data_IF_514063424126
#
_entry.id   IF_514063424126
#
_cell.length_a   1.000
_cell.length_b   1.000
_cell.length_c   1.000
_cell.angle_alpha   90.00
_cell.angle_beta   90.00
_cell.angle_gamma   90.00
#
_symmetry.space_group_name_H-M   'P 1'
#
loop_
_entity.id
_entity.type
_entity.pdbx_description
1 polymer ?
#
# COMPACT_ATOMS: atom_id res chain seq x y z
N UNK A 1 -11.69 27.44 -12.29
CA UNK A 1 -11.29 27.07 -13.69
C UNK A 1 -10.26 26.29 -13.73
N UNK A 2 -9.34 26.64 -13.34
CA UNK A 2 -7.85 25.54 -13.60
C UNK A 2 -8.13 24.54 -13.38
N UNK A 3 -8.10 24.59 -11.74
CA UNK A 3 -8.85 23.37 -10.94
C UNK A 3 -9.26 22.24 -12.09
N UNK A 4 -10.46 21.99 -12.62
CA UNK A 4 -11.25 21.54 -13.07
C UNK A 4 -11.15 21.05 -14.22
N UNK A 5 -9.91 21.80 -15.00
CA UNK A 5 -9.21 21.47 -16.11
C UNK A 5 -8.16 20.48 -16.26
N UNK A 6 -7.42 20.58 -14.61
CA UNK A 6 -6.35 20.08 -14.40
C UNK A 6 -7.15 18.24 -14.29
N UNK A 7 -7.58 18.51 -13.55
CA UNK A 7 -8.81 17.34 -13.09
C UNK A 7 -8.89 16.25 -14.62
N UNK A 8 -9.54 16.72 -15.71
CA UNK A 8 -9.64 15.88 -16.35
C UNK A 8 -8.89 15.96 -17.60
N UNK A 9 -7.27 16.41 -17.41
CA UNK A 9 -6.00 16.25 -18.14
C UNK A 9 -5.87 14.82 -17.29
N UNK A 10 -5.50 15.08 -15.83
CA UNK A 10 -4.91 13.60 -14.94
C UNK A 10 -6.13 12.32 -15.41
N UNK A 11 -7.32 12.53 -15.21
CA UNK A 11 -8.26 11.87 -15.91
C UNK A 11 -7.69 10.43 -17.30
N UNK A 12 -7.45 12.02 -17.96
CA UNK A 12 -6.89 11.51 -19.19
C UNK A 12 -5.53 10.57 -19.58
N UNK A 13 -4.85 11.01 -18.37
CA UNK A 13 -3.39 10.66 -18.47
C UNK A 13 -3.57 9.31 -17.68
N UNK A 14 -4.44 8.45 -16.78
CA UNK A 14 -4.69 7.34 -16.51
C UNK A 14 -5.01 6.48 -17.35
N UNK A 15 -5.43 6.93 -18.51
CA UNK A 15 -6.24 5.99 -19.33
C UNK A 15 -5.25 5.58 -20.60
N UNK A 16 -4.20 6.06 -20.62
CA UNK A 16 -3.42 5.99 -21.70
C UNK A 16 -1.74 5.81 -21.05
N UNK A 17 -1.82 4.76 -20.30
CA UNK A 17 -0.60 3.70 -20.45
C UNK A 17 1.12 4.27 -20.10
N UNK A 18 1.40 3.98 -19.22
CA UNK A 18 3.04 4.05 -18.75
C UNK A 18 3.51 4.50 -19.21
N UNK A 19 4.40 5.86 -18.49
CA UNK A 19 5.85 6.63 -19.05
C UNK A 19 7.02 5.68 -18.18
N UNK A 20 7.88 5.28 -18.83
CA UNK A 20 9.41 4.94 -18.80
C UNK A 20 9.81 6.59 -18.70
N UNK A 21 10.09 7.15 -17.77
CA UNK A 21 10.97 7.94 -17.68
C UNK A 21 12.68 7.55 -16.93
N UNK A 22 13.68 7.34 -17.55
CA UNK A 22 14.94 7.68 -16.98
C UNK A 22 15.48 8.98 -16.62
N UNK A 23 15.69 8.95 -16.17
CA UNK A 23 16.24 10.17 -15.67
C UNK A 23 17.30 9.91 -14.24
N UNK A 24 18.64 10.20 -15.36
CA UNK A 24 20.44 10.55 -14.13
C UNK A 24 20.27 11.88 -13.79
N UNK A 25 19.78 12.04 -12.83
CA UNK A 25 19.92 13.27 -11.86
C UNK A 25 21.42 13.46 -11.08
N UNK A 26 22.35 13.93 -11.09
CA UNK A 26 23.45 14.47 -9.81
C UNK A 26 22.82 15.49 -8.88
N UNK A 27 22.26 15.91 -7.54
CA UNK A 27 21.86 16.51 -6.93
C UNK A 27 22.96 17.19 -6.47
N UNK A 28 23.07 18.41 -5.81
CA UNK A 28 23.94 19.06 -4.96
C UNK A 28 23.44 18.54 -3.05
N UNK A 29 24.85 18.41 -2.51
CA UNK A 29 24.17 18.50 -1.08
C UNK A 29 23.65 19.25 -0.01
N UNK A 30 22.53 19.20 0.22
CA UNK A 30 21.79 20.12 1.54
C UNK A 30 20.42 20.16 1.20
N UNK A 31 19.52 19.04 1.55
CA UNK A 31 18.38 19.21 2.02
C UNK A 31 18.21 17.44 2.86
N UNK A 32 18.42 17.60 4.33
CA UNK A 32 17.45 16.58 5.07
C UNK A 32 16.53 16.89 5.09
N UNK A 33 15.86 16.13 3.56
CA UNK A 33 14.11 16.02 3.71
C UNK A 33 13.83 14.51 4.47
N UNK A 34 13.49 14.46 5.26
CA UNK A 34 13.25 12.98 5.87
C UNK A 34 11.67 12.55 4.98
N UNK A 35 12.36 11.38 3.94
CA UNK A 35 11.64 10.83 2.65
C UNK A 35 10.96 9.52 3.71
N UNK A 36 9.49 9.08 3.35
CA UNK A 36 9.25 8.12 4.10
C UNK A 36 9.01 7.36 2.85
N UNK A 37 8.79 6.28 2.67
CA UNK A 37 9.37 5.17 2.41
C UNK A 37 7.98 4.19 1.75
N UNK A 38 8.18 3.29 0.51
CA UNK A 38 7.39 2.91 -0.31
C UNK A 38 7.23 1.43 -0.01
N UNK A 39 5.94 1.29 -0.29
CA UNK A 39 4.95 0.16 -0.39
C UNK A 39 5.77 -1.00 -0.69
N UNK A 40 5.07 -2.21 0.87
CA UNK A 40 5.21 -3.53 0.93
C UNK A 40 3.45 -3.47 1.16
N UNK A 41 2.64 -3.95 0.57
CA UNK A 41 1.33 -4.30 0.68
C UNK A 41 0.46 -2.59 1.23
N UNK A 42 -0.98 -3.26 0.51
CA UNK A 42 -1.67 -1.72 1.04
C UNK A 42 -2.18 -1.90 1.94
N UNK A 43 -1.96 -3.01 3.35
CA UNK A 43 -1.68 -1.79 4.86
C UNK A 43 -0.10 -1.04 4.30
N UNK A 44 -0.88 0.40 4.02
CA UNK A 44 -0.05 1.19 3.87
C UNK A 44 0.48 2.01 4.97
N UNK A 45 1.65 1.16 5.32
CA UNK A 45 2.19 2.02 6.81
C UNK A 45 2.51 2.94 6.07
N UNK A 46 1.95 4.30 5.70
CA UNK A 46 2.08 6.12 5.72
C UNK A 46 3.06 6.17 6.70
N UNK A 47 4.25 6.08 7.02
CA UNK A 47 4.41 7.07 8.18
C UNK A 47 3.71 7.95 8.10
N UNK A 48 3.27 9.10 9.26
CA UNK A 48 2.93 10.05 9.75
C UNK A 48 4.17 10.70 9.24
N UNK A 49 4.05 12.02 8.35
CA UNK A 49 5.26 12.79 8.02
C UNK A 49 5.49 13.10 9.30
N UNK A 50 6.81 13.64 10.07
CA UNK A 50 6.67 14.57 11.62
C UNK A 50 6.25 16.08 10.88
N UNK A 51 4.91 16.44 11.74
CA UNK A 51 4.78 17.64 11.72
C UNK A 51 5.72 18.96 11.46
N UNK A 52 6.35 19.18 10.47
CA UNK A 52 7.16 20.12 9.48
C UNK A 52 6.25 20.79 9.02
N UNK A 53 6.00 22.08 9.79
CA UNK A 53 6.05 23.25 9.97
C UNK A 53 4.96 23.74 8.34
N UNK A 54 4.67 24.34 8.87
CA UNK A 54 2.87 25.20 8.72
C UNK A 54 3.77 26.13 7.15
N UNK A 55 4.50 25.99 6.72
CA UNK A 55 5.00 26.48 5.25
C UNK A 55 3.52 26.62 4.49
N UNK A 56 2.92 27.80 4.67
CA UNK A 56 1.93 28.41 4.30
C UNK A 56 1.97 28.51 2.36
N UNK A 57 2.89 27.41 2.09
CA UNK A 57 2.30 28.05 0.25
C UNK A 57 2.73 27.37 -0.79
N UNK A 58 2.10 25.56 -0.39
CA UNK A 58 1.41 25.16 -1.46
C UNK A 58 0.75 24.10 -0.49
N UNK A 59 -0.47 24.73 -0.99
CA UNK A 59 -2.05 23.11 -0.78
C UNK A 59 -2.12 22.22 -1.50
N UNK A 60 -1.41 21.94 -2.80
CA UNK A 60 -1.35 20.84 -3.69
C UNK A 60 0.11 20.59 -4.06
N UNK A 61 0.32 18.78 -3.73
CA UNK A 61 1.34 18.13 -4.70
C UNK A 61 0.70 17.17 -4.76
N UNK A 62 1.66 15.96 -5.67
CA UNK A 62 1.48 15.24 -6.13
C UNK A 62 2.61 14.32 -5.98
N UNK A 63 2.72 12.95 -4.88
CA UNK A 63 3.66 12.15 -4.71
C UNK A 63 3.75 10.83 -5.48
N UNK A 64 4.88 10.42 -6.04
CA UNK A 64 5.13 9.37 -7.05
C UNK A 64 5.95 8.60 -6.27
N UNK A 65 5.45 7.12 -6.75
CA UNK A 65 6.52 6.22 -6.31
C UNK A 65 6.36 5.08 -7.26
N UNK A 66 7.41 3.99 -7.37
CA UNK A 66 7.96 3.31 -8.61
C UNK A 66 8.69 2.45 -7.49
N UNK A 67 7.97 1.42 -7.50
CA UNK A 67 8.64 0.49 -6.65
C UNK A 67 9.00 -1.25 -7.36
N UNK A 68 9.98 -2.04 -7.49
CA UNK A 68 10.49 -3.61 -7.54
C UNK A 68 10.07 -4.13 -5.91
N UNK A 69 9.60 -5.27 -6.05
CA UNK A 69 9.46 -5.75 -4.98
C UNK A 69 9.85 -7.52 -5.38
N UNK A 70 10.56 -7.91 -4.56
CA UNK A 70 10.82 -9.34 -5.09
C UNK A 70 9.36 -10.45 -4.91
N UNK A 71 8.77 -9.83 -3.71
CA UNK A 71 7.12 -10.60 -3.55
C UNK A 71 6.48 -9.81 -2.93
N UNK A 72 5.60 -9.59 -4.22
CA UNK A 72 4.02 -8.84 -3.27
C UNK A 72 2.93 -9.76 -2.38
N UNK A 73 3.55 -8.91 -1.23
CA UNK A 73 2.64 -9.82 -0.06
C UNK A 73 2.16 -8.90 0.51
N UNK A 74 0.57 -9.27 0.60
CA UNK A 74 -1.03 -8.73 0.93
C UNK A 74 -1.15 -9.52 2.36
N UNK A 75 -0.65 -8.91 3.43
CA UNK A 75 -1.31 -8.99 4.81
C UNK A 75 -1.26 -10.73 5.21
N UNK A 76 0.40 -10.81 4.58
CA UNK A 76 0.97 -12.68 4.83
C UNK A 76 0.84 -13.17 4.17
N UNK A 77 -0.31 -12.96 2.63
CA UNK A 77 0.00 -13.90 1.83
C UNK A 77 0.40 -13.15 0.22
N UNK A 78 0.92 -14.07 -0.45
CA UNK A 78 1.60 -13.11 -1.92
C UNK A 78 0.55 -13.46 -2.60
N UNK A 79 0.68 -12.00 -3.89
CA UNK A 79 -0.34 -11.42 -4.70
C UNK A 79 0.31 -12.04 -5.77
N UNK A 80 1.71 -12.12 -6.01
CA UNK A 80 2.83 -12.58 -7.19
C UNK A 80 3.29 -13.72 -7.44
N UNK A 81 2.56 -15.10 -6.49
CA UNK A 81 3.16 -16.08 -6.69
C UNK A 81 4.99 -16.10 -6.44
N UNK A 82 4.68 -15.26 -5.37
CA UNK A 82 6.26 -15.60 -4.93
C UNK A 82 7.63 -15.11 -6.11
N UNK A 83 6.90 -14.32 -7.41
CA UNK A 83 7.36 -13.83 -8.14
C UNK A 83 7.56 -12.23 -8.33
N UNK A 84 8.58 -11.53 -8.78
CA UNK A 84 8.82 -10.03 -8.84
C UNK A 84 7.53 -9.53 -9.20
N UNK A 85 7.47 -8.34 -8.82
CA UNK A 85 6.61 -7.28 -8.96
C UNK A 85 6.96 -6.04 -9.45
N UNK A 86 6.33 -5.02 -10.10
CA UNK A 86 6.51 -4.05 -9.95
C UNK A 86 4.84 -3.24 -9.55
N UNK A 87 5.38 -2.07 -8.71
CA UNK A 87 4.08 -0.91 -8.80
C UNK A 87 4.27 0.05 -8.83
N UNK A 88 3.17 1.11 -9.09
CA UNK A 88 3.15 2.56 -9.20
C UNK A 88 2.27 3.05 -8.06
N UNK A 89 2.32 4.20 -7.54
CA UNK A 89 1.29 5.07 -6.45
C UNK A 89 1.46 6.43 -7.15
N UNK A 90 0.30 6.92 -7.62
CA UNK A 90 0.13 8.57 -7.61
C UNK A 90 -0.54 8.78 -6.71
N UNK A 91 -0.31 9.62 -5.69
CA UNK A 91 -1.28 10.59 -4.57
C UNK A 91 -1.13 11.70 -4.94
N UNK A 92 -1.94 12.71 -4.84
CA UNK A 92 -2.58 13.79 -4.65
C UNK A 92 -3.41 14.48 -3.60
N UNK A 93 -2.42 15.57 -3.00
CA UNK A 93 -3.10 16.20 -2.03
C UNK A 93 -3.47 17.44 -1.98
N UNK A 94 -4.06 17.88 -1.30
CA UNK A 94 -4.60 19.11 -1.06
C UNK A 94 -5.38 19.70 0.89
N UNK A 95 -4.36 20.41 1.08
CA UNK A 95 -4.83 20.51 2.42
C UNK A 95 -5.22 19.20 3.15
N UNK A 96 -6.26 18.75 3.79
CA UNK A 96 -6.26 17.90 4.41
C UNK A 96 -6.88 16.26 3.45
N UNK A 97 -7.19 16.95 2.04
CA UNK A 97 -7.87 15.81 1.38
C UNK A 97 -6.58 14.74 0.76
N UNK A 98 -6.52 14.07 0.14
CA UNK A 98 -5.83 12.98 -0.38
C UNK A 98 -6.73 11.95 -1.50
N UNK A 99 -5.97 11.87 -2.84
CA UNK A 99 -6.51 11.08 -3.49
C UNK A 99 -5.36 10.08 -4.61
N UNK A 100 -5.58 9.09 -4.37
CA UNK A 100 -4.56 8.25 -4.74
C UNK A 100 -4.45 6.80 -5.66
N UNK A 101 -4.07 6.28 -6.62
CA UNK A 101 -3.73 4.88 -7.63
C UNK A 101 -3.03 4.40 -7.40
N UNK A 102 -2.50 3.09 -6.90
CA UNK A 102 -1.66 2.32 -7.00
C UNK A 102 -1.92 0.97 -7.92
N UNK A 103 -1.15 0.93 -8.83
CA UNK A 103 -1.14 -0.42 -9.75
C UNK A 103 0.06 -0.98 -9.53
N UNK A 104 -0.38 -2.10 -9.43
CA UNK A 104 0.93 -3.53 -8.75
C UNK A 104 0.35 -4.53 -10.25
N UNK A 105 1.45 -5.13 -10.08
CA UNK A 105 1.27 -6.14 -11.24
C UNK A 105 1.39 -7.48 -10.57
N UNK A 106 0.29 -8.77 -10.64
CA UNK A 106 -0.13 -9.72 -9.61
C UNK A 106 -0.16 -10.64 -10.64
N UNK A 107 0.39 -12.38 -10.16
CA UNK A 107 -0.21 -13.29 -10.40
C UNK A 107 -1.63 -14.17 -9.51
N UNK A 108 -2.67 -13.93 -9.79
CA UNK A 108 -3.35 -14.64 -9.27
C UNK A 108 -4.03 -14.90 -10.49
N UNK A 109 -3.98 -16.63 -10.26
CA UNK A 109 -4.83 -17.64 -11.42
C UNK A 109 -6.17 -17.63 -11.46
N UNK A 110 -6.51 -17.09 -12.50
CA UNK A 110 -7.92 -17.03 -13.08
C UNK A 110 -8.82 -15.31 -13.24
N UNK A 111 -7.90 -14.67 -12.32
CA UNK A 111 -7.87 -13.62 -12.21
C UNK A 111 -7.81 -12.21 -12.39
N UNK A 112 -6.21 -11.98 -12.51
CA UNK A 112 -5.77 -10.98 -13.18
C UNK A 112 -4.45 -10.98 -13.29
N UNK A 113 -3.34 -10.08 -13.93
CA UNK A 113 -2.13 -9.72 -14.03
C UNK A 113 -1.86 -8.71 -13.15
N UNK A 114 -2.82 -7.72 -13.44
CA UNK A 114 -3.08 -6.25 -12.91
C UNK A 114 -3.83 -6.08 -11.40
N UNK A 115 -3.27 -5.50 -10.89
CA UNK A 115 -4.54 -5.01 -9.20
C UNK A 115 -4.63 -3.55 -9.49
N UNK A 116 -5.48 -2.64 -9.42
CA UNK A 116 -5.64 -1.48 -9.36
C UNK A 116 -6.08 -1.12 -7.73
N UNK A 117 -5.51 -0.23 -7.07
CA UNK A 117 -5.98 0.37 -5.58
C UNK A 117 -6.46 2.31 -5.85
N UNK A 118 -7.74 2.21 -5.86
CA UNK A 118 -7.97 3.58 -5.54
C UNK A 118 -8.36 4.00 -4.41
N UNK A 119 -7.67 5.22 -3.81
CA UNK A 119 -8.05 5.92 -2.66
C UNK A 119 -8.28 6.81 -2.92
N UNK A 120 -9.20 7.36 -1.62
CA UNK A 120 -9.25 8.81 -1.54
C UNK A 120 -9.64 8.79 0.08
N UNK A 121 -9.65 10.03 0.73
CA UNK A 121 -9.63 10.40 2.20
C UNK A 121 -9.44 11.54 2.53
N UNK A 122 -9.47 11.99 3.79
CA UNK A 122 -8.26 12.84 4.51
C UNK A 122 -7.81 12.21 5.83
N UNK A 123 -6.84 13.22 5.72
CA UNK A 123 -5.84 13.39 6.79
C UNK A 123 -5.03 14.07 7.58
N UNK A 124 -5.80 14.78 8.74
CA UNK A 124 -6.00 15.81 9.18
C UNK A 124 -4.88 15.50 10.00
N UNK A 125 -4.52 16.64 10.57
CA UNK A 125 -3.01 16.81 11.86
C UNK A 125 -3.04 17.65 13.30
N UNK A 126 -3.11 16.51 13.99
CA UNK A 126 -3.37 17.52 15.39
C UNK A 126 -2.11 16.74 16.34
N UNK A 127 -1.19 18.01 16.18
CA UNK A 127 -0.07 18.26 16.99
C UNK A 127 1.23 17.14 16.34
N UNK A 128 1.39 16.03 17.46
CA UNK A 128 2.06 14.51 17.04
C UNK A 128 1.38 13.64 16.38
N UNK A 129 -0.25 14.00 16.32
CA UNK A 129 -0.95 12.78 16.15
C UNK A 129 -1.84 13.24 14.48
N UNK A 130 -1.32 12.28 13.55
CA UNK A 130 -1.75 12.35 12.31
C UNK A 130 -2.97 11.36 12.25
N UNK A 131 -4.40 11.32 11.68
CA UNK A 131 -5.20 10.68 11.29
C UNK A 131 -5.69 10.69 10.05
N UNK A 132 -5.08 9.34 9.37
CA UNK A 132 -5.85 8.86 7.64
C UNK A 132 -6.96 8.53 7.93
N UNK A 133 -7.67 8.44 6.97
CA UNK A 133 -9.51 7.74 7.26
C UNK A 133 -10.09 7.68 5.69
N UNK A 134 -10.14 6.81 4.95
CA UNK A 134 -10.86 6.97 3.51
C UNK A 134 -11.53 5.67 3.29
N UNK A 135 -11.75 5.63 1.71
CA UNK A 135 -11.41 4.27 1.22
C UNK A 135 -10.88 4.04 0.81
N UNK A 136 -10.44 2.42 0.42
CA UNK A 136 -9.31 1.78 -0.55
C UNK A 136 -10.32 1.13 -1.41
N UNK A 137 -10.60 1.10 -2.58
CA UNK A 137 -11.37 0.48 -3.66
C UNK A 137 -10.51 -0.57 -4.89
N UNK A 138 -10.22 -2.16 -4.58
CA UNK A 138 -9.92 -2.97 -4.96
C UNK A 138 -10.13 -3.23 -6.31
N UNK A 139 -9.57 -2.94 -7.59
CA UNK A 139 -10.17 -3.74 -8.52
C UNK A 139 -8.79 -4.41 -9.15
N UNK A 140 -9.71 -5.53 -10.56
CA UNK A 140 -8.82 -6.69 -10.75
C UNK A 140 -9.17 -5.98 -12.62
N UNK A 141 -8.46 -5.01 -13.54
CA UNK A 141 -8.64 -5.05 -14.80
C UNK A 141 -7.87 -6.14 -15.50
N UNK A 142 -9.40 -6.58 -16.35
CA UNK A 142 -8.63 -7.89 -17.38
C UNK A 142 -9.45 -9.23 -16.45
N UNK A 143 -9.55 -9.14 -15.22
CA UNK A 143 -9.98 -10.39 -14.80
C UNK A 143 -11.75 -10.95 -15.29
N UNK A 144 -11.66 -12.52 -15.46
CA UNK A 144 -12.81 -12.84 -15.76
C UNK A 144 -13.95 -13.40 -14.98
N UNK A 145 -13.80 -13.21 -13.47
CA UNK A 145 -14.51 -12.77 -12.42
C UNK A 145 -14.47 -11.89 -12.23
N UNK A 146 -15.19 -10.98 -11.41
CA UNK A 146 -15.40 -9.58 -10.93
C UNK A 146 -15.48 -9.77 -9.28
N UNK A 147 -14.33 -9.63 -8.52
CA UNK A 147 -13.91 -9.68 -7.12
C UNK A 147 -13.14 -8.28 -7.02
N UNK A 148 -13.65 -6.99 -7.10
CA UNK A 148 -13.91 -5.85 -7.02
C UNK A 148 -14.64 -5.29 -6.02
N UNK A 149 -13.72 -4.50 -4.71
CA UNK A 149 -14.64 -4.33 -3.64
C UNK A 149 -13.84 -3.19 -2.68
N UNK A 150 -14.47 -2.72 -2.16
CA UNK A 150 -14.02 -1.24 -1.34
C UNK A 150 -13.90 -1.42 0.10
N UNK A 151 -12.57 -1.57 0.60
CA UNK A 151 -12.04 -1.26 2.04
C UNK A 151 -12.53 -0.04 3.18
N UNK A 152 -12.84 0.52 3.72
CA UNK A 152 -13.03 1.65 4.36
C UNK A 152 -12.26 1.76 5.68
N UNK A 153 -11.33 2.46 6.24
CA UNK A 153 -9.96 2.10 6.97
C UNK A 153 -10.01 3.71 7.53
N UNK A 154 -9.60 3.93 8.85
CA UNK A 154 -9.17 4.62 9.60
C UNK A 154 -7.57 4.32 10.33
N UNK A 155 -6.87 4.99 10.43
CA UNK A 155 -5.27 4.62 10.39
C UNK A 155 -4.63 6.08 11.36
N UNK A 156 -4.90 6.15 12.75
CA UNK A 156 -4.07 7.33 13.37
C UNK A 156 -2.77 6.60 13.40
N UNK A 157 -1.35 7.98 13.30
CA UNK A 157 -0.55 7.59 14.03
C UNK A 157 0.22 8.63 14.65
N UNK A 158 1.04 8.63 15.57
CA UNK A 158 2.04 9.13 16.38
C UNK A 158 2.97 9.27 16.86
N UNK A 159 3.17 10.00 16.62
CA UNK A 159 4.87 10.36 16.95
C UNK A 159 5.13 10.53 18.16
N UNK A 160 5.86 9.20 18.75
CA UNK A 160 6.02 9.53 20.23
C UNK A 160 7.56 9.83 20.36
N UNK A 161 8.38 10.36 19.18
CA UNK A 161 9.75 10.92 18.91
C UNK A 161 9.91 11.41 18.24
N UNK A 162 11.06 12.43 17.69
CA UNK A 162 11.34 12.15 16.00
C UNK A 162 12.07 11.52 15.74
N UNK A 163 11.98 9.65 16.14
CA UNK A 163 12.99 9.02 15.60
C UNK A 163 11.38 7.79 15.66
N UNK A 164 10.69 7.87 16.70
CA UNK A 164 9.87 6.82 16.53
C UNK A 164 8.47 7.04 16.42
N UNK A 165 7.42 6.61 16.04
CA UNK A 165 6.59 6.46 15.46
C UNK A 165 5.62 5.40 15.28
N UNK A 166 4.30 4.98 16.21
CA UNK A 166 3.70 4.18 15.99
C UNK A 166 2.42 4.01 15.91
N UNK A 167 1.57 3.60 15.05
CA UNK A 167 0.43 3.79 14.35
C UNK A 167 -0.73 2.83 14.48
N UNK A 168 -1.85 2.51 14.31
CA UNK A 168 -2.76 1.58 15.00
C UNK A 168 -3.69 1.72 13.20
N UNK A 169 -3.90 0.36 12.78
CA UNK A 169 -4.79 0.47 11.50
C UNK A 169 -6.12 -0.37 11.69
N UNK A 170 -7.28 0.51 11.42
CA UNK A 170 -8.06 -0.49 11.08
C UNK A 170 -9.19 -0.41 9.99
N UNK A 171 -9.51 -1.92 9.48
CA UNK A 171 -10.33 -1.91 7.87
C UNK A 171 -11.05 -2.39 7.63
N UNK A 172 -11.94 -1.96 7.14
CA UNK A 172 -13.66 -3.26 7.28
C UNK A 172 -14.20 -2.91 5.61
N UNK A 173 -14.20 -4.32 5.10
CA UNK A 173 -14.91 -4.15 4.07
C UNK A 173 -16.17 -5.10 4.19
N UNK A 174 -17.44 -5.12 3.49
CA UNK A 174 -18.67 -5.26 4.26
C UNK A 174 -19.00 -6.26 3.41
N UNK A 175 -18.11 -6.84 1.80
CA UNK A 175 -18.36 -8.14 0.95
C UNK A 175 -17.07 -8.13 0.79
N UNK A 176 -15.91 -8.87 1.09
CA UNK A 176 -14.67 -9.31 0.49
C UNK A 176 -14.85 -10.22 -0.34
N UNK A 177 -14.23 -9.32 -1.71
CA UNK A 177 -13.44 -9.72 -2.68
C UNK A 177 -15.22 -10.45 -3.57
N UNK A 178 -16.50 -9.93 -2.82
CA UNK A 178 -17.76 -10.63 -3.63
C UNK A 178 -18.49 -11.74 -3.41
N UNK A 179 -17.90 -12.34 -2.18
CA UNK A 179 -18.00 -13.35 -1.41
C UNK A 179 -18.90 -13.74 -0.41
N UNK A 180 -19.63 -12.58 -0.67
CA UNK A 180 -20.49 -11.93 0.93
C UNK A 180 -19.94 -12.49 2.12
N UNK A 181 -18.85 -12.45 2.14
CA UNK A 181 -18.29 -12.58 3.29
C UNK A 181 -17.63 -11.15 4.16
N UNK A 182 -18.05 -10.83 5.26
CA UNK A 182 -17.48 -8.92 5.48
C UNK A 182 -15.85 -9.96 5.94
N UNK A 183 -14.80 -8.65 5.64
CA UNK A 183 -13.41 -8.23 6.22
C UNK A 183 -13.00 -7.49 7.08
N UNK A 184 -12.38 -7.68 8.56
CA UNK A 184 -12.26 -6.63 9.00
C UNK A 184 -10.05 -6.92 9.49
N UNK A 185 -9.80 -5.63 9.01
CA UNK A 185 -8.05 -6.12 9.62
C UNK A 185 -7.67 -5.14 10.08
N UNK A 186 -7.20 -5.36 11.80
CA UNK A 186 -6.84 -4.41 12.81
C UNK A 186 -5.08 -5.07 13.04
N UNK A 187 -4.64 -3.56 13.22
CA UNK A 187 -3.18 -3.87 13.18
C UNK A 187 -2.38 -2.54 13.95
N UNK A 188 -1.21 -3.09 14.78
CA UNK A 188 -0.22 -2.14 15.10
C UNK A 188 0.75 -2.16 14.38
N UNK A 189 1.80 -1.21 14.29
CA UNK A 189 2.80 -0.99 13.71
C UNK A 189 3.89 0.02 14.39
N UNK A 190 5.03 -0.05 14.20
CA UNK A 190 6.20 0.86 14.92
C UNK A 190 7.03 1.10 14.41
N UNK A 191 7.53 2.28 13.86
CA UNK A 191 9.08 2.36 13.30
C UNK A 191 10.05 3.23 14.10
N UNK A 192 11.37 2.90 13.77
CA UNK A 192 12.22 3.74 14.56
C UNK A 192 13.13 3.81 13.35
N UNK A 193 13.38 5.30 13.08
CA UNK A 193 14.62 5.67 12.00
C UNK A 193 15.97 6.59 12.97
N UNK A 194 16.77 5.84 12.80
CA UNK A 194 17.87 6.24 13.01
C UNK A 194 18.28 7.22 12.11
N UNK A 195 19.87 8.16 13.00
CA UNK A 195 20.44 9.20 12.20
C UNK A 195 21.00 8.74 11.09
N UNK A 196 21.61 7.51 10.53
CA UNK A 196 22.44 7.69 9.68
C UNK A 196 20.78 7.33 8.47
N UNK A 197 19.66 7.17 8.41
CA UNK A 197 18.56 7.30 7.48
C UNK A 197 18.84 5.54 7.47
N UNK A 198 19.09 4.60 8.30
CA UNK A 198 18.45 3.41 8.13
C UNK A 198 17.45 3.29 9.35
N UNK A 199 16.30 2.03 8.78
CA UNK A 199 15.10 2.29 9.91
C UNK A 199 14.60 1.04 10.23
N UNK A 200 14.41 0.66 11.30
CA UNK A 200 13.65 -0.51 11.81
C UNK A 200 12.26 -0.51 11.93
N UNK A 201 11.15 -1.63 11.60
CA UNK A 201 10.07 -1.64 11.40
C UNK A 201 9.17 -2.69 11.85
N UNK A 202 8.25 -2.76 12.22
CA UNK A 202 7.24 -3.77 12.35
C UNK A 202 5.77 -3.95 12.63
N UNK A 203 4.70 -4.84 12.43
CA UNK A 203 3.43 -4.78 12.20
C UNK A 203 2.86 -6.19 13.05
N UNK A 204 2.41 -6.02 13.89
CA UNK A 204 1.57 -7.11 14.17
C UNK A 204 0.14 -7.11 13.49
N UNK A 205 -0.88 -7.59 12.85
CA UNK A 205 -2.19 -7.25 12.65
C UNK A 205 -3.09 -8.71 12.66
N UNK A 206 -4.52 -8.30 13.10
CA UNK A 206 -5.49 -10.02 12.95
C UNK A 206 -6.28 -9.27 11.93
N UNK A 207 -6.47 -10.48 11.13
CA UNK A 207 -7.14 -10.32 9.92
C UNK A 207 -8.71 -11.53 10.44
N UNK A 208 -9.49 -11.10 10.09
CA UNK A 208 -11.36 -11.30 10.26
C UNK A 208 -12.09 -11.34 9.09
N UNK A 209 -12.89 -12.34 9.35
CA UNK A 209 -13.48 -12.49 8.41
C UNK A 209 -15.36 -13.20 8.36
N UNK A 210 -16.05 -12.91 7.56
CA UNK A 210 -17.30 -13.65 7.89
C UNK A 210 -17.34 -14.74 7.10
N UNK A 211 -18.90 -15.28 6.53
CA UNK A 211 -19.15 -16.41 6.17
C UNK A 211 -19.43 -16.01 4.82
N UNK A 212 -19.19 -16.84 3.87
CA UNK A 212 -19.35 -16.78 2.58
C UNK A 212 -20.81 -16.85 1.94
N UNK A 213 -21.36 -16.15 1.02
CA UNK A 213 -22.42 -16.42 0.71
C UNK A 213 -22.83 -17.99 -0.40
N UNK A 214 -23.16 -18.87 -0.13
CA UNK A 214 -23.80 -20.19 -0.53
C UNK A 214 -24.00 -19.49 -2.38
N UNK A 215 -23.07 -20.52 -3.28
CA UNK A 215 -23.45 -20.32 -4.92
C UNK A 215 -25.09 -20.69 -5.50
N UNK A 216 -25.61 -19.96 -6.23
CA UNK A 216 -26.93 -20.08 -6.66
C UNK A 216 -26.98 -21.61 -7.26
N UNK A 217 -25.93 -21.68 -7.66
CA UNK A 217 -25.33 -22.96 -8.94
C UNK A 217 -25.43 -24.35 -7.56
N UNK A 218 -25.27 -24.44 -6.51
CA UNK A 218 -25.67 -25.24 -5.86
C UNK A 218 -24.56 -26.31 -5.48
N UNK A 219 -23.13 -26.25 -5.73
CA UNK A 219 -21.98 -26.51 -5.68
C UNK A 219 -21.00 -25.91 -4.28
N UNK A 220 -21.20 -24.96 -3.77
CA UNK A 220 -20.64 -24.29 -2.54
C UNK A 220 -21.48 -23.74 -1.39
N UNK A 221 -21.09 -24.60 -0.89
CA UNK A 221 -22.44 -23.98 0.91
C UNK A 221 -21.31 -22.84 1.39
N UNK A 222 -21.97 -22.04 2.27
CA UNK A 222 -21.59 -21.08 2.70
C UNK A 222 -20.47 -21.21 3.75
N UNK A 223 -19.06 -21.04 3.81
CA UNK A 223 -18.28 -20.88 4.10
C UNK A 223 -17.62 -19.71 5.62
N UNK A 224 -17.36 -19.93 6.47
CA UNK A 224 -16.16 -19.14 7.42
C UNK A 224 -15.10 -19.15 7.05
N UNK A 225 -14.49 -18.28 6.39
CA UNK A 225 -12.83 -17.88 5.78
C UNK A 225 -12.53 -17.95 7.31
N UNK A 226 -11.52 -18.45 6.97
CA UNK A 226 -10.13 -18.36 8.38
C UNK A 226 -9.67 -17.02 8.88
N UNK A 227 -10.15 -16.61 10.04
CA UNK A 227 -8.98 -15.78 10.66
C UNK A 227 -7.48 -15.96 11.42
N UNK A 228 -6.89 -15.18 11.02
CA UNK A 228 -5.82 -15.10 11.22
C UNK A 228 -4.77 -14.03 11.72
N UNK A 229 -3.68 -14.86 11.80
CA UNK A 229 -2.13 -13.26 12.50
C UNK A 229 -1.91 -13.19 11.56
N UNK A 230 -1.25 -12.34 11.36
CA UNK A 230 0.44 -11.54 10.42
C UNK A 230 0.93 -11.10 10.97
N UNK A 231 2.21 -10.79 10.99
CA UNK A 231 3.48 -10.33 11.14
C UNK A 231 4.15 -9.90 10.37
N UNK A 232 5.17 -8.45 10.28
CA UNK A 232 6.62 -8.25 9.68
C UNK A 232 7.22 -7.67 10.56
N UNK A 233 8.46 -7.94 10.51
CA UNK A 233 10.11 -7.30 10.47
C UNK A 233 10.72 -6.84 9.83
N UNK A 234 11.05 -5.73 9.47
CA UNK A 234 12.49 -5.25 8.49
C UNK A 234 13.21 -4.22 8.63
N UNK A 235 14.30 -3.49 7.93
CA UNK A 235 15.03 -2.82 7.37
C UNK A 235 14.59 -2.15 6.33
N UNK A 236 14.97 -0.94 6.76
CA UNK A 236 15.08 -0.05 5.70
C UNK A 236 15.83 1.15 5.72
N UNK A 237 16.39 1.43 4.55
CA UNK A 237 17.62 2.37 4.00
C UNK A 237 16.69 3.92 2.85
N UNK A 238 17.08 4.60 3.27
CA UNK A 238 17.14 6.03 2.72
C UNK A 238 18.17 6.48 1.77
N UNK A 239 18.45 6.63 0.47
CA UNK A 239 19.67 7.38 -0.04
C UNK A 239 19.04 8.22 -0.94
N UNK A 240 18.64 9.32 -0.89
CA UNK A 240 18.34 10.43 -1.67
C UNK A 240 17.01 9.87 -2.17
N UNK A 241 16.36 9.90 -3.41
CA UNK A 241 14.88 9.24 -3.63
C UNK A 241 14.49 8.02 -3.61
N UNK A 242 15.75 6.94 -3.51
CA UNK A 242 15.72 5.69 -3.00
C UNK A 242 15.26 5.28 -2.01
N UNK A 243 14.89 4.63 -1.29
CA UNK A 243 14.56 3.01 -0.70
C UNK A 243 14.51 1.75 -0.86
N UNK A 244 15.26 1.52 -0.30
CA UNK A 244 15.93 -0.31 0.18
C UNK A 244 15.16 -0.92 1.79
N UNK A 245 14.45 -1.74 1.02
CA UNK A 245 13.52 -2.63 2.39
C UNK A 245 13.82 -4.21 2.42
N UNK A 246 14.10 -4.14 3.29
CA UNK A 246 14.23 -6.04 3.38
C UNK A 246 13.32 -6.13 4.66
N UNK A 247 12.22 -7.02 4.55
CA UNK A 247 11.42 -7.53 5.01
C UNK A 247 10.94 -9.06 5.21
N UNK A 248 10.63 -9.94 6.93
CA UNK A 248 10.59 -11.21 6.73
C UNK A 248 8.54 -10.56 7.17
N UNK A 249 8.01 -12.02 6.38
CA UNK A 249 6.97 -11.73 6.41
C UNK A 249 6.41 -12.83 6.96
N UNK A 250 5.18 -13.47 7.74
CA UNK A 250 4.53 -14.22 7.99
C UNK A 250 3.10 -14.23 8.71
N UNK A 251 2.62 -15.37 8.52
CA UNK A 251 1.60 -15.72 8.86
C UNK A 251 0.62 -16.82 9.67
N UNK A 252 -0.14 -16.74 10.47
CA UNK A 252 -0.67 -18.17 11.51
C UNK A 252 -1.69 -19.07 10.08
N UNK A 253 -1.40 -18.47 8.91
CA UNK A 253 -2.39 -19.47 8.14
C UNK A 253 -1.90 -20.96 7.82
N UNK A 254 -2.57 -21.83 8.12
CA UNK A 254 -2.42 -23.52 7.29
C UNK A 254 -2.54 -23.02 5.84
N UNK A 255 -1.48 -24.11 5.42
CA UNK A 255 -1.80 -24.09 3.77
C UNK A 255 -2.92 -24.53 3.24
N UNK A 256 -4.30 -25.06 3.99
CA UNK A 256 -5.43 -25.07 3.53
C UNK A 256 -6.46 -24.30 3.90
N UNK A 257 -5.93 -23.37 4.52
CA UNK A 257 -6.89 -22.13 5.18
C UNK A 257 -6.17 -21.00 4.20
N UNK A 258 -5.18 -20.83 3.84
CA UNK A 258 -4.17 -20.25 3.02
C UNK A 258 -5.13 -20.36 1.30
N UNK A 259 -5.34 -21.73 0.71
CA UNK A 259 -6.47 -22.06 -0.18
C UNK A 259 -7.42 -21.42 -0.03
N UNK A 260 -8.52 -21.71 1.03
CA UNK A 260 -9.47 -21.07 1.39
C UNK A 260 -9.73 -19.42 0.96
N UNK A 261 -8.12 -18.53 1.42
CA UNK A 261 -8.48 -16.91 1.05
C UNK A 261 -8.37 -16.75 -0.13
N UNK A 262 -6.84 -17.23 -1.03
CA UNK A 262 -6.41 -17.18 -2.09
C UNK A 262 -6.91 -18.09 -3.11
N UNK A 263 -7.35 -18.83 -3.13
CA UNK A 263 -7.98 -19.23 -3.92
C UNK A 263 -6.68 -20.35 -4.63
N UNK A 264 -5.75 -20.06 -4.56
CA UNK A 264 -4.24 -20.30 -5.35
C UNK A 264 -4.00 -22.13 -3.96
N UNK A 265 -3.47 -22.67 -5.24
CA UNK A 265 -3.07 -24.23 -5.29
C UNK A 265 -4.16 -25.07 -5.24
N UNK A 266 -4.26 -26.10 -4.35
CA UNK A 266 -4.64 -27.44 -4.56
C UNK A 266 -5.77 -27.56 -3.67
N UNK A 267 -6.87 -28.02 -3.57
CA UNK A 267 -8.21 -28.29 -3.00
C UNK A 267 -7.12 -29.42 -1.66
N UNK A 268 -6.98 -30.60 -1.97
CA UNK A 268 -6.39 -31.43 -1.06
C UNK A 268 -4.83 -31.07 -0.33
N UNK A 269 -4.10 -30.11 -1.27
CA UNK A 269 -2.79 -29.99 -0.42
C UNK A 269 -2.00 -28.65 0.02
N UNK A 270 -3.66 -27.26 -0.63
CA UNK A 270 -3.86 -26.00 -0.04
C UNK A 270 -2.71 -25.38 -0.78
N UNK A 271 -2.42 -24.49 -0.70
CA UNK A 271 -1.75 -23.19 -0.88
C UNK A 271 0.06 -22.89 -0.30
N UNK A 272 0.85 -22.61 -0.73
CA UNK A 272 2.12 -22.35 -0.31
C UNK A 272 2.42 -20.65 -0.08
N UNK A 273 1.10 -20.02 -0.90
CA UNK A 273 0.75 -18.62 -1.02
C UNK A 273 0.95 -17.76 0.53
N UNK A 274 1.12 -18.08 1.36
CA UNK A 274 1.31 -18.30 2.98
C UNK A 274 1.96 -18.14 3.53
N UNK A 275 3.17 -19.13 3.11
CA UNK A 275 4.68 -19.21 3.77
C UNK A 275 4.89 -18.09 4.02
N UNK A 276 5.95 -18.22 5.34
CA UNK A 276 6.86 -16.93 5.87
C UNK A 276 7.83 -17.00 4.52
N UNK A 277 8.06 -15.52 3.77
CA UNK A 277 8.95 -15.00 3.45
C UNK A 277 9.87 -13.78 3.72
N UNK A 278 10.92 -13.71 3.23
CA UNK A 278 12.05 -12.58 3.21
C UNK A 278 11.65 -11.67 1.83
N UNK A 279 11.08 -10.51 1.68
CA UNK A 279 10.58 -9.79 0.91
C UNK A 279 11.51 -8.70 0.91
N UNK A 280 12.60 -8.60 -0.78
CA UNK A 280 13.24 -7.01 -0.67
C UNK A 280 12.31 -6.38 -1.92
N UNK A 281 12.50 -4.85 -1.32
CA UNK A 281 11.70 -4.06 -2.21
C UNK A 281 12.98 -2.94 -2.88
N UNK A 282 12.98 -2.36 -3.52
CA UNK A 282 13.38 -1.08 -4.05
C UNK A 282 12.55 0.01 -4.97
N UNK A 283 12.65 0.76 -4.01
CA UNK A 283 11.64 2.01 -4.42
C UNK A 283 12.02 3.43 -5.12
N UNK A 284 11.37 4.11 -5.87
CA UNK A 284 11.51 5.64 -6.34
C UNK A 284 10.79 6.29 -6.02
N UNK A 285 11.20 7.49 -5.00
CA UNK A 285 10.61 8.66 -4.15
C UNK A 285 10.41 9.91 -4.97
N UNK A 286 9.34 10.33 -5.09
CA UNK A 286 9.62 12.20 -5.51
C UNK A 286 8.44 12.63 -5.35
N UNK A 287 8.28 13.85 -5.11
CA UNK A 287 6.73 14.67 -5.00
C UNK A 287 6.84 15.79 -6.69
N UNK A 288 6.02 16.18 -7.04
CA UNK A 288 6.15 17.41 -8.12
C UNK A 288 6.36 18.54 -7.37
N UNK A 289 6.68 19.01 -6.28
CA UNK A 289 7.86 20.34 -5.81
C UNK A 289 9.00 20.23 -5.45
N UNK A 290 9.42 18.98 -5.30
CA UNK A 290 10.62 18.46 -5.86
C UNK A 290 11.43 18.44 -7.06
N UNK A 291 10.34 17.71 -7.93
CA UNK A 291 11.11 18.19 -9.16
C UNK A 291 10.94 19.51 -9.89
N UNK A 292 9.78 20.36 -9.48
CA UNK A 292 9.84 21.63 -10.05
C UNK A 292 11.25 22.40 -9.66
N UNK A 293 11.48 21.55 -7.71
CA UNK A 293 13.16 22.64 -7.25
C UNK A 293 14.34 22.08 -8.14
N UNK A 294 14.20 20.94 -8.40
CA UNK A 294 15.08 20.36 -9.19
C UNK A 294 15.42 21.28 -10.94
N UNK A 295 14.58 21.27 -11.40
CA UNK A 295 14.23 21.88 -12.62
C UNK A 295 14.30 23.62 -12.77
N UNK A 296 14.72 24.16 -11.55
CA UNK A 296 14.64 25.67 -11.01
C UNK A 296 16.37 25.92 -10.82
N UNK A 297 16.60 24.96 -10.27
CA UNK A 297 17.81 24.86 -10.31
C UNK A 297 19.02 24.50 -11.21
N UNK A 298 18.63 24.27 -12.73
CA UNK A 298 19.18 24.04 -13.80
C UNK A 298 19.11 25.18 -14.40
N UNK A 299 18.58 26.83 -14.07
CA UNK A 299 18.33 27.81 -14.78
C UNK A 299 19.71 28.97 -14.31
#
# INVERSE_FOLDING_TARGET
DQACELARSLARLITTGALVIAATSTLPPQAKAQQENGATSPALFVPARPALRTDTTSTFDIKIIASIVSDYNFRGYTLSDHKPSISTNLEATYNILFAAVNAASVHVPMVSQLQMTDYAGIRPVFGLLTVETGVAYYSYPGSSIDISYPEYYVAPSYALSPKLMVSVNAYYAPNYSRTGAWENYDSIAAKYTFDSGLAISGELGRQSFGTTNATATATAAAQKLPDYTYWNMGFSYIYKALTFDLRYVATTLSKQSCFLITGTGQVTAGSNGCNPAVVATLSWNTTLSDLKRTLAGFR
#
